data_IF_710661114754
#
_entry.id   IF_710661114754
#
_cell.length_a   1.000
_cell.length_b   1.000
_cell.length_c   1.000
_cell.angle_alpha   90.00
_cell.angle_beta   90.00
_cell.angle_gamma   90.00
#
_symmetry.space_group_name_H-M   'P 1'
#
loop_
_entity.id
_entity.type
_entity.pdbx_description
1 polymer ?
#
# COMPACT_ATOMS: atom_id res chain seq x y z
N UNK A 1 -80.55 1.09 -26.35
CA UNK A 1 -79.04 0.53 -26.20
C UNK A 1 -78.02 1.43 -26.27
N UNK A 2 -77.68 1.52 -24.73
CA UNK A 2 -76.60 2.22 -24.48
C UNK A 2 -75.44 1.42 -23.71
N UNK A 3 -74.29 0.93 -24.05
CA UNK A 3 -73.17 -0.05 -23.28
C UNK A 3 -72.02 1.06 -22.97
N UNK A 4 -72.08 1.38 -21.62
CA UNK A 4 -70.66 2.12 -21.24
C UNK A 4 -69.59 1.09 -21.35
N UNK A 5 -68.71 1.65 -21.89
CA UNK A 5 -67.71 1.26 -21.50
C UNK A 5 -66.24 0.97 -20.09
N UNK A 6 -66.14 -0.10 -19.62
CA UNK A 6 -65.29 0.14 -17.96
C UNK A 6 -64.89 -0.18 -18.60
N UNK A 7 -63.14 0.80 -18.19
CA UNK A 7 -61.75 0.62 -18.27
C UNK A 7 -60.91 0.45 -17.10
N UNK A 8 -60.15 -1.00 -17.32
CA UNK A 8 -59.63 -1.86 -16.31
C UNK A 8 -57.97 -1.19 -16.29
N UNK A 9 -57.48 -0.16 -16.09
CA UNK A 9 -56.71 0.47 -16.00
C UNK A 9 -55.27 -0.81 -14.64
N UNK A 10 -54.58 -1.11 -14.81
CA UNK A 10 -53.71 -1.84 -13.79
C UNK A 10 -52.76 -1.22 -13.52
N UNK A 11 -52.69 -0.84 -12.49
CA UNK A 11 -51.72 -0.23 -11.30
C UNK A 11 -50.62 -0.88 -11.10
N UNK A 12 -49.38 -0.92 -12.26
CA UNK A 12 -48.15 -1.68 -11.66
C UNK A 12 -47.93 -1.23 -9.81
N UNK A 13 -47.57 -2.42 -8.91
CA UNK A 13 -47.16 -2.26 -7.72
C UNK A 13 -46.08 -1.59 -7.62
N UNK A 14 -45.40 -0.72 -6.45
CA UNK A 14 -44.21 -0.32 -6.66
C UNK A 14 -42.90 -1.50 -6.25
N UNK A 15 -41.30 -1.87 -6.68
CA UNK A 15 -41.06 -2.32 -7.17
C UNK A 15 -40.09 -1.76 -5.89
N UNK A 16 -40.07 -2.69 -4.40
CA UNK A 16 -39.37 -2.18 -3.40
C UNK A 16 -37.93 -2.88 -3.24
N UNK A 17 -37.17 -3.09 -4.33
CA UNK A 17 -35.71 -3.80 -4.81
C UNK A 17 -35.01 -2.92 -4.62
N UNK A 18 -34.42 -1.86 -3.89
CA UNK A 18 -32.92 -0.83 -4.03
C UNK A 18 -32.32 -0.98 -2.64
N UNK A 19 -33.00 -0.79 -1.68
CA UNK A 19 -32.60 -0.80 -0.16
C UNK A 19 -31.38 -1.21 0.07
N UNK A 20 -31.74 -2.98 -0.12
CA UNK A 20 -31.06 -3.87 0.56
C UNK A 20 -29.67 -3.41 -0.21
N UNK A 21 -29.15 -3.74 -1.31
CA UNK A 21 -28.03 -3.48 -2.04
C UNK A 21 -27.19 -2.51 -1.54
N UNK A 22 -27.55 -1.70 -1.26
CA UNK A 22 -26.78 -0.31 -0.94
C UNK A 22 -26.04 -0.32 0.36
N UNK A 23 -26.73 -1.24 1.62
CA UNK A 23 -26.66 -0.91 2.45
C UNK A 23 -25.34 -2.54 3.05
N UNK A 24 -25.61 -3.38 2.40
CA UNK A 24 -24.67 -4.32 1.80
C UNK A 24 -23.11 -4.02 1.29
N UNK A 25 -23.22 -2.89 0.11
CA UNK A 25 -22.35 -2.25 -0.44
C UNK A 25 -20.95 -1.13 0.49
N UNK A 26 -22.16 -0.11 1.89
CA UNK A 26 -21.39 0.11 2.05
C UNK A 26 -21.27 -0.14 3.43
N UNK A 27 -21.71 -1.11 4.36
CA UNK A 27 -20.99 -2.61 4.97
C UNK A 27 -19.92 -3.04 4.52
N UNK A 28 -19.81 -3.55 3.31
CA UNK A 28 -18.26 -3.76 2.56
C UNK A 28 -17.52 -2.89 2.42
N UNK A 29 -17.54 -1.58 2.00
CA UNK A 29 -16.80 -0.35 2.27
C UNK A 29 -16.15 -0.32 3.07
N UNK A 30 -16.87 -0.35 4.63
CA UNK A 30 -16.50 -0.22 5.83
C UNK A 30 -15.42 -1.48 6.78
N UNK A 31 -15.78 -2.26 5.91
CA UNK A 31 -14.89 -3.71 6.50
C UNK A 31 -13.84 -3.51 6.09
N UNK A 32 -13.24 -3.10 4.37
CA UNK A 32 -12.39 -3.09 4.08
C UNK A 32 -11.59 -1.47 4.35
N UNK A 33 -12.60 -1.00 4.82
CA UNK A 33 -11.57 0.59 5.70
C UNK A 33 -10.94 -0.08 7.25
N UNK A 34 -11.58 -1.23 7.72
CA UNK A 34 -11.35 -1.25 9.46
C UNK A 34 -9.95 -2.35 9.43
N UNK A 35 -10.14 -2.78 8.21
CA UNK A 35 -8.70 -4.18 8.28
C UNK A 35 -7.52 -3.76 7.33
N UNK A 36 -7.53 -2.08 6.68
CA UNK A 36 -6.55 -1.49 6.44
C UNK A 36 -4.96 -1.65 6.84
N UNK A 37 -4.60 -2.42 7.62
CA UNK A 37 -3.39 -2.48 8.27
C UNK A 37 -2.68 -2.80 7.58
N UNK A 38 -1.86 -2.26 7.14
CA UNK A 38 -0.97 -3.38 5.87
C UNK A 38 0.02 -4.13 6.60
N UNK A 39 0.70 -4.73 5.62
CA UNK A 39 1.89 -5.19 6.56
C UNK A 39 2.80 -4.64 7.04
N UNK A 40 2.85 -4.01 5.94
CA UNK A 40 4.08 -2.93 6.56
C UNK A 40 4.24 -2.19 8.00
N UNK A 41 3.10 -1.59 7.53
CA UNK A 41 2.89 -1.10 9.01
C UNK A 41 2.70 -1.77 10.16
N UNK A 42 2.36 -2.97 10.05
CA UNK A 42 2.31 -4.04 11.22
C UNK A 42 3.90 -4.28 11.65
N UNK A 43 4.86 -4.54 10.27
CA UNK A 43 6.42 -4.69 10.82
C UNK A 43 7.11 -3.63 11.31
N UNK A 44 6.68 -2.61 10.81
CA UNK A 44 7.04 -0.97 10.90
C UNK A 44 6.83 -0.55 12.72
N UNK A 45 5.92 -1.15 13.06
CA UNK A 45 5.45 -1.26 14.84
C UNK A 45 6.09 -1.55 15.56
N UNK A 46 6.60 -3.14 14.80
CA UNK A 46 7.36 -4.17 15.86
C UNK A 46 8.90 -4.14 16.03
N UNK A 47 9.25 -3.88 14.63
CA UNK A 47 10.47 -3.37 14.56
C UNK A 47 11.01 -2.16 15.45
N UNK A 48 10.10 -0.84 15.47
CA UNK A 48 9.92 0.11 16.56
C UNK A 48 10.09 -0.11 17.81
N UNK A 49 9.36 -1.08 18.72
CA UNK A 49 9.90 -1.74 19.97
C UNK A 49 10.96 -2.96 20.06
N UNK A 50 12.08 -2.95 19.26
CA UNK A 50 13.33 -3.52 19.11
C UNK A 50 14.14 -2.49 19.46
N UNK A 51 15.09 -2.90 20.39
CA UNK A 51 16.11 -2.00 20.28
C UNK A 51 16.78 -1.73 18.88
N UNK A 52 18.05 -0.84 19.01
CA UNK A 52 18.52 -0.90 17.40
C UNK A 52 19.56 -1.43 17.99
N UNK A 53 19.91 -2.90 17.05
CA UNK A 53 21.37 -3.72 16.83
C UNK A 53 22.65 -2.82 16.87
N UNK A 54 23.01 -3.06 18.20
CA UNK A 54 24.52 -2.48 17.57
C UNK A 54 25.57 -2.32 16.76
N UNK A 55 25.77 -3.83 16.47
CA UNK A 55 26.71 -4.71 15.53
C UNK A 55 26.33 -4.19 14.07
N UNK A 56 25.02 -3.73 13.83
CA UNK A 56 24.59 -3.89 12.55
C UNK A 56 23.67 -2.71 11.95
N UNK A 57 22.75 -2.62 10.50
CA UNK A 57 22.17 -1.97 10.31
C UNK A 57 20.72 -1.92 9.74
N UNK A 58 20.41 -3.19 10.63
CA UNK A 58 19.25 -3.98 10.25
C UNK A 58 18.27 -3.16 11.44
N UNK A 59 16.69 -2.90 11.05
CA UNK A 59 15.67 -2.22 11.37
C UNK A 59 14.97 -1.23 10.43
N UNK A 60 14.75 -0.61 11.30
CA UNK A 60 13.59 0.99 10.60
C UNK A 60 14.48 1.82 9.77
N UNK A 61 14.11 2.36 8.75
CA UNK A 61 15.21 3.97 8.09
C UNK A 61 14.29 4.91 7.41
N UNK A 62 14.70 5.82 7.37
CA UNK A 62 13.50 6.81 7.30
C UNK A 62 14.50 8.16 6.32
N UNK A 63 14.24 7.98 5.24
CA UNK A 63 14.48 8.96 3.98
C UNK A 63 13.98 9.60 3.08
N UNK A 64 14.68 10.27 2.19
CA UNK A 64 14.02 11.20 1.60
C UNK A 64 13.89 10.01 0.26
N UNK A 65 13.11 9.75 -1.05
CA UNK A 65 13.83 9.36 -2.23
C UNK A 65 14.04 10.58 -3.50
N UNK A 66 14.28 10.82 -3.91
CA UNK A 66 14.87 11.83 -5.24
C UNK A 66 14.67 11.45 -6.33
N UNK A 67 13.78 11.77 -7.37
CA UNK A 67 14.00 11.27 -8.64
C UNK A 67 14.95 12.47 -9.22
N UNK A 68 16.30 11.97 -9.94
CA UNK A 68 17.47 12.98 -10.82
C UNK A 68 16.33 13.28 -12.11
N UNK A 69 15.55 12.45 -12.97
CA UNK A 69 14.96 13.25 -14.04
C UNK A 69 13.82 14.23 -13.58
N UNK A 70 12.94 13.81 -12.82
CA UNK A 70 12.11 15.19 -12.51
C UNK A 70 12.07 16.38 -11.12
N UNK A 71 13.36 15.61 -10.67
CA UNK A 71 13.78 16.81 -9.23
C UNK A 71 12.72 16.02 -8.25
N UNK A 72 11.65 15.62 -8.25
CA UNK A 72 10.49 15.06 -7.23
C UNK A 72 11.06 14.27 -6.33
N UNK A 73 10.73 14.73 -5.17
CA UNK A 73 11.35 14.28 -3.62
C UNK A 73 10.03 13.84 -2.97
N UNK A 74 10.02 12.84 -2.12
CA UNK A 74 9.12 12.44 -1.05
C UNK A 74 9.48 11.91 -0.33
N UNK A 75 8.87 11.25 1.26
CA UNK A 75 9.25 10.67 2.13
C UNK A 75 9.06 8.88 1.52
N UNK A 76 10.52 8.35 2.22
CA UNK A 76 10.95 7.43 1.69
C UNK A 76 11.21 6.44 3.37
N UNK A 77 10.42 5.09 3.54
CA UNK A 77 10.87 4.54 4.63
C UNK A 77 11.24 3.23 4.13
N UNK A 78 12.33 2.34 5.04
CA UNK A 78 12.81 1.72 4.73
C UNK A 78 12.61 0.19 6.29
N UNK A 79 12.42 -1.12 5.98
CA UNK A 79 12.86 -2.28 6.46
C UNK A 79 13.87 -3.01 6.41
N UNK A 80 15.15 -3.13 6.58
CA UNK A 80 16.38 -3.66 6.77
C UNK A 80 16.43 -5.11 7.31
N UNK A 81 16.56 -6.26 6.90
CA UNK A 81 16.83 -7.06 7.63
C UNK A 81 17.85 -8.30 6.55
N UNK A 82 18.44 -8.72 7.49
CA UNK A 82 19.48 -9.20 6.99
C UNK A 82 19.62 -10.82 6.60
N UNK A 83 19.40 -11.32 4.94
CA UNK A 83 19.19 -12.57 4.73
C UNK A 83 20.20 -13.87 5.06
N UNK A 84 21.70 -13.28 4.47
CA UNK A 84 23.06 -13.95 4.73
C UNK A 84 24.09 -13.19 4.46
N UNK A 85 25.40 -13.54 4.73
CA UNK A 85 26.49 -12.48 4.15
C UNK A 85 26.51 -11.71 3.43
N UNK A 86 26.20 -10.62 3.59
CA UNK A 86 26.05 -9.15 2.54
C UNK A 86 24.71 -9.21 1.90
N UNK A 87 24.11 -9.70 1.80
CA UNK A 87 22.59 -10.08 1.56
C UNK A 87 21.47 -9.59 2.80
N UNK A 88 20.92 -8.56 2.10
CA UNK A 88 19.71 -7.58 2.73
C UNK A 88 18.03 -7.65 2.15
N UNK A 89 17.47 -8.26 3.22
CA UNK A 89 15.93 -8.24 2.49
C UNK A 89 15.17 -6.29 2.44
N UNK A 90 15.41 -5.37 1.79
CA UNK A 90 15.05 -4.42 1.74
C UNK A 90 13.37 -4.19 1.43
N UNK A 91 12.90 -3.73 2.31
CA UNK A 91 11.35 -3.62 2.34
C UNK A 91 10.74 -2.14 2.25
N UNK A 92 10.73 -1.50 1.18
CA UNK A 92 10.88 -0.01 1.08
C UNK A 92 9.05 0.31 0.72
N UNK A 93 8.91 1.64 1.34
CA UNK A 93 7.65 2.34 1.75
C UNK A 93 7.38 3.69 1.26
N UNK A 94 7.03 4.42 0.02
CA UNK A 94 6.85 5.54 -0.31
C UNK A 94 5.39 5.96 -0.14
N UNK A 95 5.44 7.35 -0.30
CA UNK A 95 3.59 7.49 -0.18
C UNK A 95 3.90 9.15 -1.31
N UNK A 96 3.40 9.20 -2.16
CA UNK A 96 3.08 10.00 -3.26
C UNK A 96 1.83 11.01 -3.27
N UNK A 97 1.45 12.02 -3.20
CA UNK A 97 1.04 13.06 -3.10
C UNK A 97 -0.15 13.06 -1.88
N UNK A 98 0.79 12.85 -0.63
CA UNK A 98 0.01 12.42 0.30
C UNK A 98 -1.31 11.46 0.57
N UNK A 99 -1.77 10.90 -0.44
CA UNK A 99 -2.94 10.17 -0.87
C UNK A 99 -2.39 8.28 -1.27
N UNK A 100 -1.24 8.35 -2.11
CA UNK A 100 -0.99 7.45 -2.83
C UNK A 100 0.21 6.48 -2.02
N UNK A 101 -0.18 5.34 -1.42
CA UNK A 101 1.47 4.38 -1.29
C UNK A 101 1.80 3.85 -2.14
N UNK A 102 3.15 3.52 -1.95
CA UNK A 102 3.67 2.46 -2.94
C UNK A 102 4.69 1.63 -1.92
N UNK A 103 4.70 0.13 -2.19
CA UNK A 103 5.25 -0.55 -1.70
C UNK A 103 6.33 -1.53 -2.49
N UNK A 104 7.71 -1.90 -1.94
CA UNK A 104 8.09 -3.06 -3.00
C UNK A 104 9.47 -3.59 -2.14
N UNK A 105 9.65 -4.97 -1.82
CA UNK A 105 10.77 -5.58 -1.29
C UNK A 105 11.95 -6.43 -2.29
N UNK A 106 13.13 -5.63 -1.99
CA UNK A 106 14.30 -5.86 -3.33
C UNK A 106 15.33 -6.68 -2.47
N UNK A 107 16.32 -7.34 -3.03
CA UNK A 107 17.28 -7.53 -2.22
C UNK A 107 18.34 -7.07 -2.66
N UNK A 108 19.42 -6.74 -1.55
CA UNK A 108 20.24 -5.76 -1.72
C UNK A 108 21.68 -6.13 -1.51
N UNK A 109 22.73 -6.47 -2.21
CA UNK A 109 24.26 -6.25 -1.92
C UNK A 109 24.91 -5.26 -1.23
N UNK A 110 25.59 -5.85 -0.11
CA UNK A 110 26.67 -4.50 0.49
C UNK A 110 28.03 -4.84 -0.29
N UNK A 111 28.58 -3.54 -1.11
CA UNK A 111 30.15 -3.27 -1.22
C UNK A 111 30.27 -2.61 0.08
N UNK A 112 32.16 -3.37 0.10
CA UNK A 112 32.93 -3.32 1.27
C UNK A 112 32.60 -1.66 1.93
N UNK A 113 32.59 -2.20 3.03
CA UNK A 113 32.44 -0.89 4.51
C UNK A 113 33.65 -0.01 3.91
N UNK A 114 33.95 0.81 3.20
CA UNK A 114 35.01 1.81 3.52
C UNK A 114 34.93 3.17 4.12
N UNK A 115 35.15 3.28 5.21
CA UNK A 115 34.75 4.69 6.07
C UNK A 115 33.14 4.40 7.34
N UNK A 116 32.91 3.61 7.51
CA UNK A 116 31.64 3.52 8.15
C UNK A 116 30.22 3.78 7.36
N UNK A 117 30.70 3.91 5.86
CA UNK A 117 29.20 3.95 5.15
C UNK A 117 29.40 2.86 4.24
N UNK A 118 27.67 2.38 4.53
CA UNK A 118 27.67 0.97 4.05
C UNK A 118 26.80 1.47 2.62
N UNK A 119 27.70 0.88 1.63
CA UNK A 119 26.76 0.91 0.12
C UNK A 119 26.12 -0.63 -0.19
N UNK A 120 24.74 0.08 -0.67
CA UNK A 120 23.90 -0.75 -1.29
C UNK A 120 23.86 -0.93 -2.94
N UNK A 121 24.06 -1.98 -3.36
CA UNK A 121 23.44 -2.42 -4.47
C UNK A 121 22.41 -2.96 -4.44
N UNK A 122 21.37 -2.92 -5.50
CA UNK A 122 20.20 -3.85 -6.23
C UNK A 122 19.14 -3.06 -6.90
N UNK A 123 18.26 -4.04 -7.46
CA UNK A 123 17.56 -3.59 -8.75
C UNK A 123 16.10 -4.67 -8.63
N UNK A 124 15.16 -3.74 -8.50
CA UNK A 124 13.56 -3.85 -8.92
C UNK A 124 13.16 -4.05 -9.67
N UNK A 125 12.71 -4.69 -10.79
CA UNK A 125 11.50 -4.32 -11.87
C UNK A 125 10.18 -3.55 -11.46
N UNK A 126 9.87 -2.53 -11.13
CA UNK A 126 8.78 -2.00 -10.27
C UNK A 126 7.23 -2.01 -11.68
N UNK A 127 7.77 -2.70 -12.81
CA UNK A 127 6.60 -2.26 -13.55
C UNK A 127 6.48 -0.78 -14.26
N UNK A 128 5.66 -1.05 -15.36
CA UNK A 128 5.55 0.21 -16.29
C UNK A 128 4.90 1.65 -15.49
N UNK A 129 4.01 1.20 -14.22
CA UNK A 129 3.22 2.33 -13.57
C UNK A 129 4.17 2.52 -12.62
N UNK A 130 5.29 2.40 -11.95
CA UNK A 130 6.04 2.57 -10.87
C UNK A 130 7.62 2.48 -11.07
N UNK A 131 7.87 2.31 -12.18
CA UNK A 131 9.55 2.48 -12.61
C UNK A 131 9.88 1.59 -13.15
N UNK A 132 9.60 0.82 -14.54
CA UNK A 132 10.30 -0.19 -15.40
C UNK A 132 10.01 0.86 -16.58
#
# INVERSE_FOLDING_TARGET
>A
MNCANVAFSARPLPGRRQAVFHRAFALGLLVVALTGCSSFGREWRATARQPAPVADISGRWEGVWVSEVSGHRGRLRAILTPETNQVWRARFHARYAGLLTFGYTVRLHTTAVADGEVRFEGEADLGKLAGG
#
